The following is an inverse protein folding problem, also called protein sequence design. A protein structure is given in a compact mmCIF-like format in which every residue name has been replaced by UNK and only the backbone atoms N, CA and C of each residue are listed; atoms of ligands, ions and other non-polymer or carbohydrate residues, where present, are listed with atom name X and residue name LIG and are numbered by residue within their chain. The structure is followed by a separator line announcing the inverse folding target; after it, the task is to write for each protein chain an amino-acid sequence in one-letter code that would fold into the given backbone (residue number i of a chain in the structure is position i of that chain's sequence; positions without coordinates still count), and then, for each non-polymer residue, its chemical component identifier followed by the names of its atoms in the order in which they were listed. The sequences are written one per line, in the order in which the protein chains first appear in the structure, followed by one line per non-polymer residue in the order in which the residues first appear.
data_IF_467779898652
#
_entry.id   IF_467779898652
#
_cell.length_a   1.000
_cell.length_b   1.000
_cell.length_c   1.000
_cell.angle_alpha   90.00
_cell.angle_beta   90.00
_cell.angle_gamma   90.00
#
_symmetry.space_group_name_H-M   'P 1'
#
loop_
_entity.id
_entity.type
_entity.pdbx_description
1 polymer ?
#
# COMPACT_ATOMS: atom_id res chain seq x y z
N UNK A 1 -51.70 -30.71 23.24
CA UNK A 1 -52.35 -29.60 22.24
C UNK A 1 -51.32 -28.18 22.26
N UNK A 2 -50.22 -28.01 21.07
CA UNK A 2 -49.00 -26.59 21.60
C UNK A 2 -50.47 -26.10 20.28
N UNK A 3 -49.96 -24.52 21.04
CA UNK A 3 -51.15 -23.16 20.90
C UNK A 3 -50.97 -22.53 19.66
N UNK A 4 -51.62 -22.80 19.18
CA UNK A 4 -51.58 -22.28 17.59
C UNK A 4 -51.77 -20.18 17.63
N UNK A 5 -51.82 -20.12 18.92
CA UNK A 5 -51.22 -18.72 18.94
C UNK A 5 -49.90 -17.75 18.55
N UNK A 6 -48.96 -18.63 18.83
CA UNK A 6 -47.43 -18.15 18.42
C UNK A 6 -47.38 -17.82 16.80
N UNK A 7 -48.09 -18.50 16.12
CA UNK A 7 -47.95 -18.53 14.44
C UNK A 7 -48.58 -17.70 13.84
N UNK A 8 -49.57 -17.12 14.57
CA UNK A 8 -50.53 -15.53 13.87
C UNK A 8 -49.38 -13.98 14.02
N UNK A 9 -48.77 -13.90 15.39
CA UNK A 9 -47.95 -13.30 15.91
C UNK A 9 -46.78 -13.06 14.75
N UNK A 10 -46.19 -14.14 14.40
CA UNK A 10 -44.67 -14.42 13.03
C UNK A 10 -45.29 -13.90 12.32
N UNK A 11 -46.32 -14.27 11.54
CA UNK A 11 -46.85 -13.60 10.30
C UNK A 11 -46.71 -11.78 10.30
N UNK A 12 -48.07 -11.40 11.43
CA UNK A 12 -47.58 -9.81 11.52
C UNK A 12 -46.34 -9.25 11.67
N UNK A 13 -45.42 -9.58 12.31
CA UNK A 13 -43.83 -9.09 12.35
C UNK A 13 -43.25 -9.12 11.09
N UNK A 14 -43.44 -10.67 10.32
CA UNK A 14 -43.04 -10.35 9.30
C UNK A 14 -43.33 -9.41 8.13
N UNK A 15 -44.72 -8.91 8.26
CA UNK A 15 -45.34 -8.55 7.27
C UNK A 15 -45.08 -6.98 7.57
N UNK A 16 -44.74 -6.39 8.76
CA UNK A 16 -44.29 -5.07 9.50
C UNK A 16 -42.85 -5.12 8.98
N UNK A 17 -42.18 -5.99 9.03
CA UNK A 17 -40.65 -6.05 8.59
C UNK A 17 -40.47 -5.51 6.94
N UNK A 18 -41.49 -6.01 6.39
CA UNK A 18 -41.55 -6.13 4.90
C UNK A 18 -41.56 -4.81 4.30
N UNK A 19 -43.18 -4.43 5.25
CA UNK A 19 -43.78 -3.23 4.44
C UNK A 19 -42.51 -1.88 5.28
N UNK A 20 -41.71 -2.22 6.20
CA UNK A 20 -40.44 -1.49 6.44
C UNK A 20 -39.45 -1.04 5.31
N UNK A 21 -39.06 -2.55 5.10
CA UNK A 21 -38.01 -2.69 4.08
C UNK A 21 -38.31 -1.90 2.73
N UNK A 22 -39.72 -2.53 2.52
CA UNK A 22 -39.94 -1.85 0.89
C UNK A 22 -40.32 -0.50 1.24
N UNK A 23 -41.00 -0.13 2.02
CA UNK A 23 -40.96 1.78 2.36
C UNK A 23 -39.67 2.56 2.64
N UNK A 24 -38.76 1.70 3.50
CA UNK A 24 -37.31 2.27 3.20
C UNK A 24 -36.38 2.38 1.76
N UNK A 25 -37.12 1.25 0.86
CA UNK A 25 -36.43 0.96 -0.23
C UNK A 25 -36.96 2.04 -1.10
N UNK A 26 -38.00 2.92 -0.97
CA UNK A 26 -38.90 3.64 -2.00
C UNK A 26 -38.50 5.47 -1.62
N UNK A 27 -38.21 5.29 0.01
CA UNK A 27 -37.61 6.81 0.86
C UNK A 27 -36.37 7.04 0.02
N UNK A 28 -35.61 5.33 -0.23
CA UNK A 28 -34.35 5.75 -0.31
C UNK A 28 -34.22 5.83 -1.82
N UNK A 29 -35.06 5.65 -2.78
CA UNK A 29 -35.17 5.64 -3.93
C UNK A 29 -35.60 6.74 -4.40
N UNK A 30 -36.39 7.56 -3.69
CA UNK A 30 -36.45 8.80 -3.93
C UNK A 30 -35.63 10.01 -3.64
N UNK A 31 -34.29 10.16 -3.17
CA UNK A 31 -33.78 10.74 -2.75
C UNK A 31 -32.39 10.79 -4.54
N UNK A 32 -32.65 9.99 -4.96
CA UNK A 32 -32.47 10.03 -6.20
C UNK A 32 -33.11 10.91 -7.44
N UNK A 33 -33.84 11.74 -7.01
CA UNK A 33 -34.58 13.01 -7.71
C UNK A 33 -33.41 13.67 -8.82
N UNK A 34 -33.21 12.83 -9.88
CA UNK A 34 -32.40 13.84 -10.64
C UNK A 34 -33.82 15.06 -10.73
N UNK A 35 -33.41 16.11 -10.30
CA UNK A 35 -33.96 17.52 -11.01
C UNK A 35 -33.43 17.19 -12.42
N UNK A 36 -34.68 18.01 -13.01
CA UNK A 36 -34.73 18.26 -14.54
C UNK A 36 -33.83 19.28 -15.06
N UNK A 37 -32.55 18.69 -15.20
CA UNK A 37 -31.71 19.58 -15.40
C UNK A 37 -32.60 20.03 -17.10
N UNK A 38 -31.77 21.43 -17.05
CA UNK A 38 -32.13 22.32 -18.44
C UNK A 38 -31.56 21.26 -19.49
N UNK A 39 -32.33 21.85 -20.81
CA UNK A 39 -31.88 21.10 -21.72
C UNK A 39 -30.62 22.06 -21.93
N UNK A 40 -30.35 22.66 -21.78
CA UNK A 40 -29.42 24.23 -21.88
C UNK A 40 -28.02 23.62 -21.64
N UNK A 41 -28.45 23.19 -20.54
CA UNK A 41 -27.04 23.07 -19.48
C UNK A 41 -26.64 21.01 -19.63
N UNK A 42 -27.29 20.27 -20.33
CA UNK A 42 -27.44 19.17 -20.36
C UNK A 42 -26.01 18.99 -20.97
N UNK A 43 -25.35 19.65 -22.69
CA UNK A 43 -23.94 19.16 -22.86
C UNK A 43 -22.72 19.41 -22.06
N UNK A 44 -23.21 20.91 -21.69
CA UNK A 44 -22.15 21.15 -21.07
C UNK A 44 -21.50 20.16 -19.48
N UNK A 45 -22.27 20.03 -18.70
CA UNK A 45 -22.88 18.90 -17.51
C UNK A 45 -22.25 17.96 -17.94
N UNK A 46 -22.93 17.23 -19.20
CA UNK A 46 -21.58 15.85 -19.65
C UNK A 46 -20.20 15.67 -19.58
N UNK A 47 -20.16 16.82 -20.24
CA UNK A 47 -18.45 16.91 -20.25
C UNK A 47 -18.30 17.07 -19.16
N UNK A 48 -18.55 17.89 -18.29
CA UNK A 48 -18.07 18.51 -16.72
C UNK A 48 -18.26 16.46 -16.19
N UNK A 49 -18.78 15.97 -15.93
CA UNK A 49 -19.20 14.37 -15.50
C UNK A 49 -17.95 13.97 -16.03
N UNK A 50 -17.86 13.76 -17.85
CA UNK A 50 -16.79 13.01 -17.79
C UNK A 50 -15.43 12.95 -17.44
N UNK A 51 -14.94 14.59 -17.63
CA UNK A 51 -13.86 15.12 -16.72
C UNK A 51 -13.40 14.90 -15.64
N UNK A 52 -14.75 14.85 -14.34
CA UNK A 52 -14.69 14.46 -13.32
C UNK A 52 -14.54 12.79 -13.33
N UNK A 53 -15.09 12.16 -13.95
CA UNK A 53 -15.00 10.55 -14.05
C UNK A 53 -13.50 10.58 -14.30
N UNK A 54 -12.62 10.49 -15.36
CA UNK A 54 -11.30 10.98 -15.80
C UNK A 54 -10.74 11.57 -14.77
N UNK A 55 -10.56 12.65 -14.05
CA UNK A 55 -9.68 12.98 -13.34
C UNK A 55 -10.13 12.60 -11.74
N UNK A 56 -10.75 11.70 -11.77
CA UNK A 56 -11.44 10.55 -10.11
C UNK A 56 -10.53 9.60 -10.52
N UNK A 57 -10.21 8.65 -11.86
CA UNK A 57 -9.95 7.78 -12.18
C UNK A 57 -8.34 8.05 -12.28
N UNK A 58 -7.88 9.16 -12.58
CA UNK A 58 -5.93 9.27 -12.52
C UNK A 58 -5.85 9.40 -11.01
N UNK A 59 -6.58 10.24 -10.13
CA UNK A 59 -6.47 10.23 -8.99
C UNK A 59 -6.10 9.21 -8.57
N UNK A 60 -7.11 8.32 -8.40
CA UNK A 60 -7.01 6.80 -7.51
C UNK A 60 -6.05 6.13 -8.55
N UNK A 61 -5.40 6.36 -9.59
CA UNK A 61 -4.30 5.56 -9.91
C UNK A 61 -3.19 6.40 -9.61
N UNK A 62 -2.69 7.56 -9.12
CA UNK A 62 -1.85 7.85 -8.12
C UNK A 62 -1.53 7.67 -7.20
N UNK A 63 -2.62 7.34 -6.84
CA UNK A 63 -2.67 7.26 -5.07
C UNK A 63 -2.32 5.20 -4.72
N UNK A 64 -3.11 4.58 -5.98
CA UNK A 64 -2.67 3.36 -6.09
C UNK A 64 -1.25 3.36 -6.36
N UNK A 65 -0.05 4.07 -7.06
CA UNK A 65 0.85 3.82 -7.22
C UNK A 65 1.98 4.38 -5.92
N UNK A 66 1.55 5.33 -5.67
CA UNK A 66 2.32 5.88 -4.16
C UNK A 66 2.05 5.24 -2.84
N UNK A 67 1.11 3.80 -2.98
CA UNK A 67 1.38 3.14 -1.61
C UNK A 67 0.08 4.19 -0.68
N UNK A 68 -1.03 4.60 -1.19
CA UNK A 68 -2.02 5.17 -0.53
C UNK A 68 -1.74 6.95 -0.17
N UNK A 69 -0.79 7.40 -0.59
CA UNK A 69 -0.59 8.78 -0.33
C UNK A 69 -0.43 9.54 -1.69
N UNK A 70 -0.83 10.99 -1.66
CA UNK A 70 -0.41 11.94 -2.32
C UNK A 70 0.20 12.82 -2.16
N UNK A 71 0.12 13.51 -1.27
CA UNK A 71 0.30 14.87 -0.63
C UNK A 71 1.31 14.33 0.63
N UNK A 72 2.93 14.14 0.46
CA UNK A 72 3.88 13.74 1.74
C UNK A 72 4.51 14.50 1.93
N UNK A 73 4.96 14.62 3.35
CA UNK A 73 6.29 15.21 3.95
C UNK A 73 7.38 15.37 3.44
N UNK A 74 8.37 16.10 3.55
CA UNK A 74 9.62 16.43 2.88
C UNK A 74 10.19 15.15 2.70
N UNK A 75 11.09 14.62 1.42
CA UNK A 75 11.87 13.46 1.49
C UNK A 75 13.26 13.77 2.70
N UNK A 76 13.31 12.96 3.48
CA UNK A 76 14.35 11.92 4.78
C UNK A 76 15.26 11.29 3.89
N UNK A 77 16.50 11.87 3.80
CA UNK A 77 18.11 11.48 3.40
C UNK A 77 18.39 9.93 4.35
N UNK A 78 18.57 8.85 3.67
CA UNK A 78 19.57 7.97 4.35
C UNK A 78 20.62 8.52 4.76
N UNK A 79 21.60 7.59 5.91
CA UNK A 79 22.71 8.27 6.60
C UNK A 79 24.09 6.56 6.23
N UNK A 80 25.27 7.37 6.46
CA UNK A 80 26.01 6.16 6.22
C UNK A 80 25.72 4.85 7.09
N UNK A 81 25.09 5.52 8.02
CA UNK A 81 24.95 4.45 8.86
C UNK A 81 23.64 3.40 8.68
N UNK A 82 22.51 3.61 8.05
CA UNK A 82 21.10 3.92 7.78
C UNK A 82 20.78 4.05 6.47
N UNK A 83 21.07 3.15 5.36
CA UNK A 83 21.36 3.72 4.26
C UNK A 83 20.03 3.90 3.54
N UNK A 84 18.90 3.53 4.26
CA UNK A 84 17.40 3.76 3.47
C UNK A 84 17.07 5.33 3.77
N UNK A 85 16.26 5.57 2.64
CA UNK A 85 15.33 7.08 3.14
C UNK A 85 14.34 6.60 3.07
N UNK A 86 13.34 7.79 3.50
CA UNK A 86 12.14 7.38 3.47
C UNK A 86 11.06 7.36 2.20
N UNK A 87 11.85 6.90 1.45
CA UNK A 87 11.05 6.73 -0.06
C UNK A 87 12.01 5.69 -0.90
N UNK A 88 11.01 4.69 -1.44
CA UNK A 88 12.06 3.95 -2.77
C UNK A 88 11.77 4.51 -4.24
N UNK A 89 13.02 4.47 -4.77
CA UNK A 89 13.82 4.72 -5.90
C UNK A 89 12.77 3.79 -6.23
N UNK A 90 11.84 3.66 -7.29
CA UNK A 90 11.40 1.94 -8.10
C UNK A 90 11.09 2.63 -9.66
N UNK A 91 12.70 2.52 -10.32
CA UNK A 91 12.23 3.22 -11.83
C UNK A 91 12.58 4.46 -11.87
N UNK A 92 12.67 5.29 -11.49
CA UNK A 92 12.59 6.73 -11.35
C UNK A 92 11.51 7.43 -10.75
N UNK A 93 10.63 6.44 -10.30
CA UNK A 93 9.35 7.16 -9.03
C UNK A 93 10.11 7.09 -8.02
N UNK A 94 9.54 7.97 -6.62
CA UNK A 94 9.38 7.53 -5.72
C UNK A 94 8.43 7.54 -4.83
N UNK A 95 8.19 6.42 -4.45
CA UNK A 95 7.64 5.92 -3.47
C UNK A 95 7.86 6.08 -2.39
N UNK A 96 7.02 6.72 -1.62
CA UNK A 96 6.96 6.69 0.46
C UNK A 96 6.71 5.31 1.22
N UNK A 97 7.54 4.83 1.87
CA UNK A 97 7.23 4.18 1.99
C UNK A 97 6.58 3.59 3.47
N UNK A 98 5.75 3.25 4.44
CA UNK A 98 4.96 3.18 5.44
C UNK A 98 5.67 3.23 6.62
N UNK A 99 6.99 2.62 6.28
CA UNK A 99 7.98 1.80 7.13
C UNK A 99 9.36 2.27 6.92
N UNK A 100 10.36 3.10 7.84
CA UNK A 100 11.32 3.17 7.39
C UNK A 100 12.30 3.51 8.85
N UNK A 101 13.73 3.32 8.88
CA UNK A 101 14.47 3.53 9.94
C UNK A 101 15.07 4.65 8.94
N UNK A 102 15.00 5.94 9.78
CA UNK A 102 15.77 7.10 8.89
C UNK A 102 17.07 7.07 9.26
N UNK A 103 17.83 8.16 8.87
CA UNK A 103 19.08 8.33 8.96
C UNK A 103 19.88 8.50 10.22
N UNK A 104 18.75 9.17 11.24
CA UNK A 104 19.10 9.47 12.75
C UNK A 104 19.05 7.90 13.19
N UNK A 105 18.26 6.70 13.10
CA UNK A 105 17.88 5.71 13.30
C UNK A 105 16.30 5.95 14.67
N UNK A 106 15.62 6.84 13.65
CA UNK A 106 14.16 6.67 14.58
C UNK A 106 13.83 5.94 13.35
N UNK A 107 12.44 5.27 13.99
CA UNK A 107 11.80 4.55 13.56
C UNK A 107 10.41 5.34 13.34
N UNK A 108 10.08 5.81 11.92
CA UNK A 108 9.26 6.56 11.58
C UNK A 108 7.88 5.26 11.03
N UNK A 109 6.70 5.77 11.25
CA UNK A 109 5.59 4.92 10.65
C UNK A 109 5.08 6.41 10.06
N UNK A 110 4.63 5.97 8.68
CA UNK A 110 3.76 6.62 7.82
C UNK A 110 2.45 6.13 7.13
N UNK A 111 1.69 5.03 7.72
CA UNK A 111 0.43 4.87 7.32
C UNK A 111 -0.79 5.81 7.21
N UNK A 112 -0.96 5.71 5.83
CA UNK A 112 -2.16 6.68 5.57
C UNK A 112 -3.59 6.03 6.28
N UNK A 113 -4.41 6.96 6.68
CA UNK A 113 -5.46 6.57 7.35
C UNK A 113 -6.46 6.34 6.02
N UNK A 114 -7.67 5.72 5.85
CA UNK A 114 -8.43 6.14 4.88
C UNK A 114 -9.35 7.28 4.89
N UNK A 115 -9.23 8.14 5.60
CA UNK A 115 -9.54 9.89 5.72
C UNK A 115 -8.31 10.59 4.71
N UNK A 116 -7.11 10.12 5.28
CA UNK A 116 -6.42 10.88 4.59
C UNK A 116 -6.12 10.96 3.13
N UNK A 117 -6.40 9.68 2.87
CA UNK A 117 -6.40 9.04 1.64
C UNK A 117 -7.69 9.23 0.60
N UNK A 118 -8.60 9.82 1.15
CA UNK A 118 -10.24 10.67 0.78
C UNK A 118 -10.14 12.01 0.62
N UNK A 119 -9.12 12.47 2.11
CA UNK A 119 -9.01 14.36 1.43
C UNK A 119 -8.19 14.94 0.38
N UNK A 120 -6.87 13.87 0.20
CA UNK A 120 -5.60 13.46 -0.39
C UNK A 120 -6.68 13.62 -2.53
N UNK A 121 -7.44 12.73 -2.48
CA UNK A 121 -8.12 12.77 -3.49
C UNK A 121 -9.36 13.43 -3.87
N UNK A 122 -10.32 15.06 -2.41
CA UNK A 122 -10.56 16.10 -2.48
C UNK A 122 -10.09 17.06 -3.07
N UNK A 123 -8.95 17.04 -2.82
CA UNK A 123 -7.87 18.08 -3.34
C UNK A 123 -7.41 17.91 -4.84
N UNK A 124 -7.47 16.60 -4.65
CA UNK A 124 -6.57 16.66 -6.73
C UNK A 124 -7.55 16.79 -7.24
N UNK A 125 -8.63 16.31 -7.10
CA UNK A 125 -9.39 16.38 -7.77
C UNK A 125 -10.22 17.74 -8.36
N UNK A 126 -10.74 18.67 -6.92
CA UNK A 126 -10.43 20.22 -7.00
C UNK A 126 -9.44 21.18 -7.40
N UNK A 127 -8.52 20.25 -7.93
CA UNK A 127 -7.49 21.03 -8.70
C UNK A 127 -7.80 20.89 -10.14
N UNK A 128 -7.54 19.55 -10.44
CA UNK A 128 -7.76 18.96 -11.82
C UNK A 128 -9.42 19.67 -12.79
N UNK A 129 -10.40 19.17 -12.21
CA UNK A 129 -11.28 20.04 -12.57
C UNK A 129 -11.86 21.20 -13.48
N UNK A 130 -10.48 21.91 -12.77
CA UNK A 130 -10.07 23.39 -13.44
C UNK A 130 -9.92 23.49 -14.60
N UNK A 131 -9.31 22.04 -15.22
CA UNK A 131 -8.87 22.18 -16.54
C UNK A 131 -9.71 21.29 -17.48
N UNK A 132 -11.05 21.21 -17.03
CA UNK A 132 -11.84 20.46 -17.96
C UNK A 132 -12.07 21.43 -19.45
N UNK A 133 -11.86 20.82 -20.21
CA UNK A 133 -11.88 21.62 -21.70
C UNK A 133 -13.44 21.96 -22.24
N UNK A 134 -13.78 23.06 -22.77
CA UNK A 134 -15.23 23.42 -22.50
C UNK A 134 -15.09 24.46 -23.81
N UNK A 135 -13.68 24.35 -24.60
CA UNK A 135 -13.54 25.33 -25.77
C UNK A 135 -14.46 25.44 -26.87
N UNK A 136 -14.77 24.13 -27.50
CA UNK A 136 -16.17 23.63 -28.16
C UNK A 136 -17.68 24.34 -27.72
N UNK A 137 -17.59 24.89 -26.79
CA UNK A 137 -19.02 25.41 -26.54
C UNK A 137 -19.17 26.85 -26.58
N UNK A 138 -17.72 27.40 -25.99
CA UNK A 138 -17.57 29.25 -26.71
C UNK A 138 -17.76 29.21 -27.77
N UNK A 139 -17.18 28.34 -28.80
CA UNK A 139 -17.08 28.58 -30.23
C UNK A 139 -18.80 28.33 -30.54
N UNK A 140 -19.51 27.54 -29.72
CA UNK A 140 -21.06 27.79 -30.16
C UNK A 140 -21.88 28.11 -29.91
N UNK A 141 -21.16 29.91 -29.10
CA UNK A 141 -21.55 30.92 -28.32
C UNK A 141 -22.15 30.84 -27.14
N UNK A 142 -21.70 29.26 -26.22
CA UNK A 142 -22.04 29.33 -25.06
C UNK A 142 -21.37 30.21 -23.77
N UNK A 143 -21.61 30.73 -23.08
CA UNK A 143 -21.18 31.85 -22.09
C UNK A 143 -21.23 30.67 -20.72
N UNK A 144 -19.93 30.11 -20.29
CA UNK A 144 -19.67 29.20 -18.87
C UNK A 144 -19.11 29.77 -17.86
N UNK A 145 -19.33 29.71 -16.53
CA UNK A 145 -18.77 30.17 -15.58
C UNK A 145 -19.16 28.96 -14.52
N UNK A 146 -17.84 28.46 -13.77
CA UNK A 146 -17.42 27.43 -12.99
C UNK A 146 -16.78 28.24 -11.70
N UNK A 147 -17.59 27.61 -10.76
CA UNK A 147 -17.26 27.82 -8.99
C UNK A 147 -17.04 26.54 -8.55
N UNK A 148 -16.12 26.05 -8.16
CA UNK A 148 -14.96 24.96 -7.55
C UNK A 148 -15.94 25.24 -5.56
N UNK A 149 -16.74 24.24 -5.06
CA UNK A 149 -16.81 24.83 -3.40
C UNK A 149 -16.33 23.56 -2.95
N UNK A 150 -16.83 22.51 -2.61
CA UNK A 150 -16.14 21.52 -1.90
C UNK A 150 -16.27 20.49 -2.81
N UNK A 151 -15.72 19.49 -2.46
CA UNK A 151 -15.39 18.34 -2.95
C UNK A 151 -15.51 16.68 -1.64
N UNK A 152 -16.53 16.02 -2.23
CA UNK A 152 -16.43 15.26 -0.93
C UNK A 152 -15.91 13.49 -1.57
N UNK A 153 -15.14 12.72 -0.99
CA UNK A 153 -14.40 11.28 -1.75
C UNK A 153 -15.07 10.42 -1.08
N UNK A 154 -15.31 9.36 -1.78
CA UNK A 154 -15.35 8.50 -0.63
C UNK A 154 -14.99 7.31 -1.55
N UNK A 155 -14.06 6.26 -0.51
CA UNK A 155 -13.57 5.31 -0.98
C UNK A 155 -14.04 3.89 -0.46
N UNK A 156 -14.85 3.37 -1.25
CA UNK A 156 -15.72 1.58 -1.06
C UNK A 156 -14.54 0.79 -1.18
N UNK A 157 -14.77 -0.68 -0.94
CA UNK A 157 -14.06 -2.02 -1.90
C UNK A 157 -13.74 -2.01 -3.13
N UNK A 158 -14.92 -2.03 -3.85
CA UNK A 158 -15.19 -1.64 -4.81
C UNK A 158 -15.24 -0.33 -5.74
N UNK A 159 -15.64 0.80 -5.24
CA UNK A 159 -15.44 2.14 -5.95
C UNK A 159 -15.15 3.30 -4.76
N UNK A 160 -14.75 4.29 -5.84
CA UNK A 160 -14.72 5.22 -5.15
C UNK A 160 -15.27 6.61 -6.28
N UNK A 161 -15.86 7.26 -5.30
CA UNK A 161 -17.28 7.79 -5.64
C UNK A 161 -16.82 9.39 -5.43
N UNK A 162 -17.23 10.27 -5.68
CA UNK A 162 -16.73 11.34 -5.51
C UNK A 162 -18.43 12.19 -5.73
N UNK A 163 -18.32 13.24 -5.22
CA UNK A 163 -19.63 14.32 -4.84
C UNK A 163 -19.05 15.99 -4.63
N UNK A 164 -18.87 16.34 -6.26
CA UNK A 164 -18.40 17.88 -6.24
C UNK A 164 -19.52 18.80 -6.30
N UNK A 165 -19.45 19.63 -5.06
CA UNK A 165 -20.32 20.94 -5.48
C UNK A 165 -19.45 22.22 -5.98
N UNK A 166 -19.82 22.28 -7.08
CA UNK A 166 -19.61 23.08 -8.46
C UNK A 166 -20.31 23.93 -9.14
N UNK A 167 -20.82 25.07 -9.15
CA UNK A 167 -21.79 26.19 -9.29
C UNK A 167 -21.47 26.26 -10.89
N UNK A 168 -22.13 25.54 -11.80
CA UNK A 168 -21.82 25.50 -13.32
C UNK A 168 -22.98 26.43 -13.58
N UNK A 169 -23.05 27.59 -14.41
CA UNK A 169 -23.89 28.45 -14.62
C UNK A 169 -23.58 28.71 -16.16
N UNK A 170 -24.44 28.20 -16.63
CA UNK A 170 -24.67 27.95 -18.40
C UNK A 170 -25.65 29.53 -19.24
N UNK A 171 -25.20 30.16 -20.00
CA UNK A 171 -26.00 30.86 -20.54
C UNK A 171 -25.64 30.79 -21.91
N UNK A 172 -26.99 30.64 -22.96
CA UNK A 172 -27.23 31.09 -24.19
C UNK A 172 -28.12 31.27 -24.48
N UNK A 173 -27.88 32.25 -25.75
CA UNK A 173 -29.16 33.40 -26.41
C UNK A 173 -30.47 34.14 -25.19
N UNK A 174 -29.03 34.34 -24.03
CA UNK A 174 -30.18 35.04 -22.80
C UNK A 174 -31.07 33.74 -22.08
N UNK A 175 -30.79 32.43 -22.24
CA UNK A 175 -31.49 31.74 -21.82
C UNK A 175 -30.13 31.36 -20.60
N UNK A 176 -30.83 30.98 -18.91
CA UNK A 176 -29.33 30.50 -18.18
C UNK A 176 -30.01 29.49 -17.36
N UNK A 177 -29.26 28.67 -17.19
CA UNK A 177 -29.27 27.14 -16.21
C UNK A 177 -27.82 27.15 -15.21
N UNK A 178 -28.18 27.16 -13.98
CA UNK A 178 -27.34 26.62 -13.12
C UNK A 178 -27.32 25.20 -12.85
N UNK A 179 -26.06 24.78 -12.55
CA UNK A 179 -26.29 22.81 -12.18
C UNK A 179 -25.06 23.00 -10.87
N UNK A 180 -25.62 22.85 -9.47
CA UNK A 180 -25.06 22.90 -8.59
C UNK A 180 -23.89 21.63 -7.85
N UNK A 181 -24.57 20.33 -8.59
CA UNK A 181 -24.21 19.00 -7.86
C UNK A 181 -23.87 18.22 -9.08
N UNK A 182 -22.64 17.73 -8.45
CA UNK A 182 -21.72 16.59 -9.88
C UNK A 182 -21.80 15.38 -8.88
N UNK A 183 -21.93 14.25 -9.81
CA UNK A 183 -21.82 12.81 -8.93
C UNK A 183 -21.04 11.90 -10.19
N UNK A 184 -19.81 11.67 -9.44
CA UNK A 184 -19.06 10.40 -10.45
C UNK A 184 -18.74 9.21 -9.67
N UNK A 185 -18.57 7.98 -10.35
CA UNK A 185 -17.69 7.01 -9.79
C UNK A 185 -17.39 5.93 -10.57
N UNK A 186 -16.14 5.74 -9.97
CA UNK A 186 -14.84 4.96 -10.61
C UNK A 186 -15.10 3.56 -9.86
N UNK A 187 -14.82 2.58 -10.94
CA UNK A 187 -14.42 1.02 -10.06
C UNK A 187 -13.10 1.19 -9.61
N UNK A 188 -12.68 0.77 -8.67
CA UNK A 188 -11.56 0.91 -8.65
C UNK A 188 -11.19 -0.36 -7.31
N UNK A 189 -10.12 -1.24 -6.90
CA UNK A 189 -10.36 -1.83 -5.24
C UNK A 189 -9.34 -1.32 -4.34
N UNK A 190 -8.85 -0.08 -4.52
CA UNK A 190 -8.07 0.46 -3.50
C UNK A 190 -8.59 0.20 -1.86
N UNK A 191 -9.90 0.49 -1.97
CA UNK A 191 -10.34 0.25 -0.95
C UNK A 191 -10.21 -0.92 0.09
N UNK A 192 -10.37 -2.14 -1.27
CA UNK A 192 -10.12 -3.72 -1.00
C UNK A 192 -8.32 -3.59 -0.61
N UNK A 193 -7.56 -3.62 -1.19
CA UNK A 193 -6.26 -2.92 -1.46
C UNK A 193 -5.91 -2.98 -0.41
N UNK A 194 -5.86 -1.79 0.36
CA UNK A 194 -5.53 -1.08 1.88
C UNK A 194 -6.35 -1.88 2.39
N UNK A 195 -7.17 -2.34 2.76
CA UNK A 195 -7.41 -3.05 3.98
C UNK A 195 -6.50 -4.64 3.96
N UNK A 196 -6.64 -5.07 2.83
CA UNK A 196 -5.52 -6.34 2.76
C UNK A 196 -3.97 -5.95 3.32
N UNK A 197 -3.50 -4.07 2.78
CA UNK A 197 -2.34 -4.07 2.73
C UNK A 197 -1.76 -3.81 4.65
N UNK A 198 -2.90 -3.15 5.26
CA UNK A 198 -3.20 -2.89 7.12
C UNK A 198 -3.01 -4.04 7.02
N UNK A 199 -3.28 -5.13 7.12
CA UNK A 199 -3.38 -6.44 7.25
C UNK A 199 -1.83 -7.17 7.41
N UNK A 200 -1.64 -7.17 6.32
CA UNK A 200 -0.01 -7.59 6.38
C UNK A 200 0.65 -6.64 7.38
N UNK A 201 0.82 -5.50 6.95
CA UNK A 201 1.32 -4.66 7.92
C UNK A 201 1.71 -4.96 9.24
N UNK A 202 0.39 -5.22 9.81
CA UNK A 202 0.18 -5.44 11.06
C UNK A 202 0.37 -6.81 11.44
N UNK A 203 0.24 -7.64 10.79
CA UNK A 203 1.31 -9.04 10.69
C UNK A 203 2.50 -8.95 11.06
N UNK A 204 3.22 -8.20 10.12
CA UNK A 204 4.90 -7.86 10.02
C UNK A 204 5.24 -7.28 11.81
N UNK A 205 4.49 -6.43 11.52
CA UNK A 205 4.72 -5.69 13.04
C UNK A 205 4.14 -6.96 14.18
N UNK A 206 4.02 -7.30 14.52
CA UNK A 206 3.47 -8.57 15.05
C UNK A 206 4.28 -9.87 15.20
N UNK A 207 4.40 -9.95 14.08
CA UNK A 207 5.70 -11.88 13.86
C UNK A 207 6.80 -10.98 13.51
N UNK A 208 7.15 -10.01 12.97
CA UNK A 208 8.59 -9.97 12.40
C UNK A 208 8.88 -10.79 11.10
N UNK A 209 8.21 -11.30 9.93
CA UNK A 209 8.32 -12.12 9.60
C UNK A 209 9.48 -12.24 8.54
N UNK A 210 9.31 -11.15 8.11
CA UNK A 210 10.77 -10.53 7.08
C UNK A 210 12.47 -10.23 8.31
N UNK A 211 12.30 -10.01 9.34
CA UNK A 211 13.04 -9.94 10.29
C UNK A 211 13.86 -11.16 10.44
N UNK A 212 12.53 -12.52 10.81
CA UNK A 212 12.79 -14.12 10.87
C UNK A 212 13.35 -14.70 9.68
N UNK A 213 13.15 -14.30 8.24
CA UNK A 213 13.50 -14.65 7.22
C UNK A 213 15.07 -13.85 6.77
N UNK A 214 15.56 -12.72 7.16
CA UNK A 214 16.42 -12.39 7.01
C UNK A 214 17.63 -12.69 8.29
N UNK A 215 17.33 -13.53 9.34
CA UNK A 215 18.20 -14.22 10.01
C UNK A 215 18.67 -15.73 9.63
N UNK A 216 17.47 -16.05 9.25
CA UNK A 216 17.92 -17.49 8.74
C UNK A 216 18.53 -17.33 7.08
N UNK A 217 18.20 -15.91 6.36
CA UNK A 217 19.29 -16.08 5.28
C UNK A 217 20.51 -15.64 5.49
N UNK A 218 21.01 -15.20 6.84
CA UNK A 218 21.94 -14.73 7.48
C UNK A 218 22.70 -16.04 7.85
N UNK A 219 21.93 -16.55 8.41
CA UNK A 219 22.67 -18.10 8.78
C UNK A 219 22.97 -19.07 7.90
N UNK A 220 22.82 -19.06 6.79
CA UNK A 220 22.27 -20.14 5.45
C UNK A 220 23.39 -19.38 4.66
N UNK A 221 23.53 -18.79 4.53
CA UNK A 221 24.10 -17.86 3.32
C UNK A 221 26.06 -17.32 4.20
N UNK A 222 25.69 -17.22 5.63
CA UNK A 222 27.11 -16.66 6.24
C UNK A 222 27.45 -17.30 6.98
N UNK A 223 28.76 -17.51 7.08
CA UNK A 223 29.94 -18.34 8.33
C UNK A 223 29.43 -17.65 9.86
N UNK A 224 28.37 -17.65 10.14
CA UNK A 224 27.58 -17.42 11.58
C UNK A 224 28.40 -17.73 12.48
N UNK A 225 28.02 -18.95 12.47
CA UNK A 225 28.67 -19.82 13.62
C UNK A 225 28.78 -21.72 13.26
N UNK A 226 29.65 -22.38 13.84
CA UNK A 226 30.01 -23.83 13.34
C UNK A 226 31.24 -24.54 14.19
N UNK A 227 31.52 -25.21 13.79
CA UNK A 227 32.52 -26.31 14.23
C UNK A 227 33.14 -27.33 13.01
N UNK A 228 34.14 -26.95 12.72
CA UNK A 228 34.75 -27.80 11.85
C UNK A 228 36.07 -28.65 12.61
N UNK A 229 36.39 -29.86 12.26
CA UNK A 229 37.20 -30.95 12.74
C UNK A 229 38.37 -30.56 11.63
N UNK A 230 39.20 -29.49 11.92
CA UNK A 230 40.52 -28.94 11.50
C UNK A 230 41.70 -28.72 12.17
N UNK A 231 42.22 -28.87 11.32
CA UNK A 231 43.53 -28.01 12.41
C UNK A 231 44.32 -26.99 11.56
N UNK A 232 44.13 -26.71 10.19
CA UNK A 232 43.81 -25.48 9.63
C UNK A 232 42.84 -24.19 9.46
N UNK A 233 43.37 -23.20 9.85
CA UNK A 233 42.28 -21.80 9.92
C UNK A 233 41.08 -22.06 8.99
N UNK A 234 40.24 -21.44 9.52
CA UNK A 234 39.32 -21.50 8.26
C UNK A 234 39.18 -19.71 7.70
N UNK A 235 39.12 -19.58 6.45
CA UNK A 235 39.04 -17.91 5.92
C UNK A 235 37.78 -17.72 5.14
N UNK A 236 37.16 -16.67 5.03
CA UNK A 236 36.61 -16.45 4.10
C UNK A 236 36.64 -15.02 3.84
N UNK A 237 36.18 -14.05 2.32
CA UNK A 237 36.39 -13.32 1.99
C UNK A 237 34.53 -12.43 2.23
N UNK A 238 35.27 -11.57 2.78
CA UNK A 238 33.65 -10.76 3.28
C UNK A 238 32.96 -10.59 2.35
N UNK A 239 33.81 -10.01 1.42
CA UNK A 239 33.09 -9.41 0.05
C UNK A 239 32.05 -10.13 -0.20
N UNK A 240 32.76 -11.46 -0.72
CA UNK A 240 31.68 -13.00 -1.09
C UNK A 240 30.63 -12.84 -0.38
N UNK A 241 30.51 -12.94 0.78
CA UNK A 241 30.14 -13.71 1.81
C UNK A 241 28.97 -12.61 2.04
N UNK A 242 29.48 -10.79 1.77
CA UNK A 242 28.11 -9.99 2.03
C UNK A 242 27.21 -9.97 0.26
N UNK A 243 28.08 -10.17 -0.82
CA UNK A 243 27.59 -10.88 -1.95
C UNK A 243 26.33 -11.23 -1.96
N UNK A 244 26.96 -13.05 -1.48
CA UNK A 244 25.71 -14.28 -1.24
C UNK A 244 24.61 -13.93 -0.33
N UNK A 245 24.87 -13.18 0.43
CA UNK A 245 23.89 -12.89 1.27
C UNK A 245 22.41 -11.53 0.59
N UNK A 246 23.37 -10.83 0.01
CA UNK A 246 22.08 -9.79 -0.86
C UNK A 246 21.74 -10.78 -1.72
N UNK A 247 22.53 -11.40 -2.98
CA UNK A 247 21.51 -12.70 -3.83
C UNK A 247 20.73 -13.27 -2.92
N UNK A 248 21.08 -14.07 -1.78
CA UNK A 248 19.77 -14.79 -0.96
C UNK A 248 18.65 -14.14 -0.50
N UNK A 249 18.95 -12.71 -0.26
CA UNK A 249 17.91 -11.97 0.61
C UNK A 249 17.08 -11.47 -1.05
N UNK A 250 17.35 -10.91 -1.99
CA UNK A 250 16.92 -10.74 -2.93
C UNK A 250 15.65 -12.02 -3.72
N UNK A 251 16.14 -13.22 -3.57
CA UNK A 251 16.15 -14.81 -4.05
C UNK A 251 14.81 -15.22 -3.37
N UNK A 252 15.25 -15.55 -1.95
CA UNK A 252 14.46 -15.80 -1.15
C UNK A 252 13.13 -14.74 -0.71
N UNK A 253 13.22 -13.55 -0.65
CA UNK A 253 11.94 -12.60 -0.49
C UNK A 253 11.40 -12.64 -1.57
N UNK A 254 11.58 -13.18 -3.07
CA UNK A 254 10.63 -13.50 -4.58
C UNK A 254 9.89 -14.23 -4.02
N UNK A 255 10.45 -15.11 -3.13
CA UNK A 255 9.84 -17.04 -2.96
C UNK A 255 8.45 -16.42 -2.02
N UNK A 256 8.46 -15.73 -1.15
CA UNK A 256 7.53 -15.26 -0.28
C UNK A 256 6.14 -15.10 -0.48
N UNK A 257 4.93 -15.91 -0.20
CA UNK A 257 3.71 -15.80 -0.69
C UNK A 257 3.18 -15.65 0.41
N UNK A 258 2.06 -15.41 0.03
CA UNK A 258 0.66 -14.83 1.05
C UNK A 258 -0.30 -15.95 1.00
N UNK A 259 -0.58 -17.21 0.48
CA UNK A 259 -1.15 -18.29 1.01
C UNK A 259 -0.52 -19.74 -0.19
N UNK A 260 -0.47 -20.54 0.05
CA UNK A 260 0.25 -21.88 0.17
C UNK A 260 -0.17 -23.46 0.99
N UNK A 261 0.33 -23.98 0.56
CA UNK A 261 1.08 -25.08 1.57
C UNK A 261 1.05 -24.84 3.21
N UNK A 262 0.58 -25.68 3.65
CA UNK A 262 0.99 -25.56 5.63
C UNK A 262 2.26 -25.57 5.86
N UNK A 263 2.97 -26.46 4.84
CA UNK A 263 4.49 -26.84 5.25
C UNK A 263 5.33 -26.46 4.34
N UNK A 264 4.95 -25.61 3.24
CA UNK A 264 5.91 -24.46 2.87
C UNK A 264 6.48 -22.88 3.11
N UNK A 265 8.04 -23.43 3.48
CA UNK A 265 8.40 -22.29 4.33
C UNK A 265 8.14 -20.58 4.14
N UNK A 266 8.07 -20.90 2.62
CA UNK A 266 8.14 -19.35 2.29
C UNK A 266 6.59 -19.17 2.42
N UNK A 267 5.47 -19.90 2.67
CA UNK A 267 3.75 -19.40 2.59
C UNK A 267 4.02 -18.44 3.92
N UNK A 268 2.97 -17.40 4.20
CA UNK A 268 3.62 -16.47 5.69
C UNK A 268 1.79 -16.54 5.70
N UNK A 269 1.04 -17.12 5.40
CA UNK A 269 -0.88 -17.68 5.59
C UNK A 269 -0.79 -16.00 5.98
N UNK A 270 -0.95 -15.22 5.18
CA UNK A 270 -1.65 -13.98 4.87
C UNK A 270 -2.84 -13.73 5.37
N UNK A 271 -3.77 -13.03 6.38
CA UNK A 271 -5.25 -13.23 6.48
C UNK A 271 -5.73 -12.20 5.34
N UNK A 272 -5.38 -12.13 4.19
CA UNK A 272 -5.39 -11.56 2.89
C UNK A 272 -6.46 -11.98 1.61
N UNK A 273 -7.15 -11.83 1.11
CA UNK A 273 -7.82 -12.07 -0.16
C UNK A 273 -7.04 -12.14 -1.58
N UNK A 274 -6.60 -10.84 -1.76
CA UNK A 274 -5.56 -10.24 -2.79
C UNK A 274 -4.24 -10.96 -2.87
N UNK A 275 -3.52 -11.28 -4.04
CA UNK A 275 -2.33 -11.21 -4.12
C UNK A 275 -1.51 -10.38 -3.65
N UNK A 276 -0.37 -10.98 -2.69
CA UNK A 276 0.53 -10.09 -2.25
C UNK A 276 1.88 -10.72 -2.61
N UNK A 277 2.76 -9.90 -3.11
CA UNK A 277 4.33 -9.90 -3.56
C UNK A 277 5.34 -9.42 -2.68
N UNK A 278 6.32 -9.89 -2.76
CA UNK A 278 7.51 -9.35 -1.90
C UNK A 278 8.47 -9.18 -2.78
N UNK A 279 9.08 -8.15 -2.77
CA UNK A 279 10.29 -7.67 -3.76
C UNK A 279 11.15 -7.44 -2.89
N UNK A 280 12.80 -7.90 -3.16
CA UNK A 280 13.77 -6.84 -2.79
C UNK A 280 14.77 -7.33 -4.27
N UNK A 281 16.08 -6.09 -4.18
CA UNK A 281 17.16 -5.88 -5.05
C UNK A 281 18.26 -5.82 -4.16
N UNK A 282 19.16 -6.27 -5.24
CA UNK A 282 20.21 -6.24 -4.02
C UNK A 282 21.28 -5.52 -4.74
N UNK A 283 20.62 -4.20 -5.37
CA UNK A 283 21.37 -3.11 -6.09
C UNK A 283 20.67 -1.89 -4.62
N UNK A 284 19.39 -2.46 -3.76
CA UNK A 284 18.88 -1.06 -3.21
C UNK A 284 20.13 -1.18 -1.54
N UNK A 285 20.02 0.53 -1.29
CA UNK A 285 20.97 0.64 -0.69
C UNK A 285 21.24 -0.12 0.92
N UNK A 286 21.93 -1.03 1.18
CA UNK A 286 22.42 -2.07 2.19
C UNK A 286 23.71 -2.07 2.65
N UNK A 287 23.33 -2.45 4.13
CA UNK A 287 24.87 -1.97 5.00
C UNK A 287 24.45 -3.30 5.38
N UNK A 288 25.89 -4.06 5.05
CA UNK A 288 26.69 -5.46 6.25
C UNK A 288 27.68 -5.01 7.41
N UNK A 289 27.56 -5.07 8.28
CA UNK A 289 29.21 -5.21 9.36
C UNK A 289 28.84 -6.43 9.65
N UNK A 290 30.13 -7.32 10.11
CA UNK A 290 30.66 -8.17 10.57
C UNK A 290 31.82 -8.03 11.66
N UNK A 291 31.82 -9.00 12.89
CA UNK A 291 32.91 -8.57 14.02
C UNK A 291 33.07 -10.08 14.49
N UNK A 292 34.08 -10.70 14.51
CA UNK A 292 35.48 -9.61 14.32
C UNK A 292 35.46 -9.95 12.79
N UNK A 293 36.61 -9.11 12.41
CA UNK A 293 36.90 -8.86 10.94
C UNK A 293 38.39 -8.23 10.77
N UNK A 294 39.32 -8.93 9.95
CA UNK A 294 40.61 -8.46 9.93
C UNK A 294 40.60 -8.28 8.09
N UNK A 295 40.64 -6.31 8.09
CA UNK A 295 40.20 -6.20 7.26
C UNK A 295 38.79 -6.67 6.11
N UNK A 296 39.23 -7.68 4.91
CA UNK A 296 37.93 -8.10 4.21
C UNK A 296 38.28 -9.55 4.45
N UNK A 297 38.73 -10.11 5.55
CA UNK A 297 39.22 -11.05 5.55
C UNK A 297 38.27 -11.70 6.57
N UNK A 298 37.48 -12.92 7.35
CA UNK A 298 37.03 -13.21 8.49
C UNK A 298 37.60 -14.27 8.27
N UNK A 299 38.47 -14.66 9.79
CA UNK A 299 39.23 -15.96 10.18
C UNK A 299 39.13 -16.53 11.78
N UNK A 300 38.77 -17.48 11.23
CA UNK A 300 38.87 -18.65 12.64
C UNK A 300 39.93 -19.40 12.89
N UNK A 301 40.59 -19.19 14.07
CA UNK A 301 42.08 -19.97 13.98
C UNK A 301 41.50 -21.33 15.10
N UNK A 302 42.36 -22.59 14.69
CA UNK A 302 42.09 -23.78 14.91
C UNK A 302 42.36 -24.13 16.75
N UNK A 303 41.37 -24.95 17.61
CA UNK A 303 41.81 -24.76 18.66
C UNK A 303 42.51 -26.86 18.76
N UNK A 304 43.58 -26.56 19.79
CA UNK A 304 44.02 -28.26 19.90
C UNK A 304 45.53 -28.18 19.41
N UNK A 305 46.31 -26.95 18.49
CA UNK A 305 47.51 -26.97 18.04
C UNK A 305 48.13 -26.18 19.18
N UNK A 306 48.30 -25.69 20.83
CA UNK A 306 48.47 -25.15 21.37
C UNK A 306 49.30 -26.15 22.22
N UNK A 307 50.25 -25.86 22.35
CA UNK A 307 51.28 -26.12 23.31
C UNK A 307 50.59 -26.75 24.43
N UNK A 308 50.68 -28.10 24.82
CA UNK A 308 50.12 -29.21 25.70
C UNK A 308 48.39 -29.64 25.56
N UNK A 309 47.68 -28.88 24.48
CA UNK A 309 46.14 -29.54 24.16
C UNK A 309 46.63 -30.47 22.85
N UNK A 310 47.53 -30.48 22.32
CA UNK A 310 48.48 -32.03 21.00
C UNK A 310 48.02 -33.03 21.83
N UNK A 311 47.95 -33.60 22.73
CA UNK A 311 47.96 -34.86 23.44
C UNK A 311 46.41 -35.02 23.14
N UNK A 312 45.42 -34.24 23.14
CA UNK A 312 44.04 -34.41 22.65
C UNK A 312 43.67 -35.48 21.78
N UNK A 313 44.70 -35.17 20.34
CA UNK A 313 45.00 -35.78 18.80
C UNK A 313 44.16 -35.68 17.84
N UNK A 314 43.41 -34.53 18.17
CA UNK A 314 42.44 -33.64 17.17
C UNK A 314 42.60 -32.10 17.60
N UNK A 315 42.35 -31.71 16.25
CA UNK A 315 41.84 -30.30 16.20
C UNK A 315 40.67 -30.15 16.24
N UNK A 316 40.04 -29.02 16.32
CA UNK A 316 38.47 -28.24 16.16
C UNK A 316 38.98 -26.41 15.27
N UNK A 317 38.07 -26.08 14.58
CA UNK A 317 37.44 -24.63 14.72
C UNK A 317 36.69 -24.56 14.80
N UNK A 318 36.05 -23.36 15.74
CA UNK A 318 35.20 -22.66 16.10
C UNK A 318 35.43 -21.30 15.07
N UNK A 319 33.96 -21.22 14.56
CA UNK A 319 33.60 -19.63 14.36
C UNK A 319 32.41 -19.26 15.24
N UNK A 320 32.40 -17.83 15.15
CA UNK A 320 31.15 -16.99 15.72
C UNK A 320 31.63 -15.64 15.38
N UNK A 321 30.67 -15.44 14.10
CA UNK A 321 30.39 -13.82 13.44
C UNK A 321 29.29 -13.23 13.26
N UNK A 322 29.33 -12.12 14.46
CA UNK A 322 27.91 -11.41 14.32
C UNK A 322 28.05 -10.18 13.42
#
# INVERSE_FOLDING_TARGET
MVGKRGQVTIFIVIALVLVAIVGGYFILKNRSGKEKISPLADPVEKTILSCLEEDLSEGVSVLEANGGSMYYDSFSPGSRYMPFSSHLDFVGEEIPYWYYISGNNLEVQNVPSKSDMEEDLERFVKESIKDCNLNDYYDEGYQISERVSDAKVKISGRSVEVDLKMDLVVEKEGEIATVSDHYAKVNSKIGELYDDAIKVYQKEQSDLFLEKYGIDNLRLYAPVDGVELTCSPLTWNASSVFGDIRDAVELNTLALKGSGEKNDYFNLDLPVNNEVRFVNSRNWPSKIEVSPSKGNMLIAEPVGNQQGLGILGFCYVTYHFV
#
